data_IF_913729161916
#
_entry.id   IF_913729161916
#
_cell.length_a   1.000
_cell.length_b   1.000
_cell.length_c   1.000
_cell.angle_alpha   90.00
_cell.angle_beta   90.00
_cell.angle_gamma   90.00
#
_symmetry.space_group_name_H-M   'P 1'
#
loop_
_entity.id
_entity.type
_entity.pdbx_description
1 polymer ?
#
# COMPACT_ATOMS: atom_id res chain seq x y z
N UNK A 1 20.12 -16.02 -9.45
CA UNK A 1 19.76 -16.41 -8.32
C UNK A 1 18.14 -15.43 -7.73
N UNK A 2 17.49 -16.20 -7.04
CA UNK A 2 16.38 -15.90 -6.39
C UNK A 2 16.42 -15.10 -5.80
N UNK A 3 16.18 -13.68 -5.11
CA UNK A 3 16.00 -12.79 -3.88
C UNK A 3 14.61 -13.44 -3.47
N UNK A 4 15.35 -13.70 -2.48
CA UNK A 4 13.99 -14.11 -1.16
C UNK A 4 14.10 -12.81 -0.39
N UNK A 5 13.16 -12.71 -0.74
CA UNK A 5 12.08 -11.26 0.16
C UNK A 5 11.76 -11.73 1.58
N UNK A 6 12.23 -11.87 2.57
CA UNK A 6 11.79 -11.93 3.96
C UNK A 6 10.93 -10.95 4.16
N UNK A 7 9.68 -10.83 4.05
CA UNK A 7 8.48 -9.70 5.03
C UNK A 7 8.70 -10.54 6.42
N UNK A 8 8.50 -8.85 6.83
CA UNK A 8 8.99 -9.43 8.74
C UNK A 8 7.24 -9.86 9.71
N UNK A 9 6.37 -9.58 8.58
CA UNK A 9 4.98 -10.00 8.88
C UNK A 9 4.20 -11.21 8.62
N UNK A 10 5.33 -12.30 8.11
CA UNK A 10 5.15 -13.72 8.00
C UNK A 10 3.95 -14.15 6.84
N UNK A 11 3.32 -13.11 6.42
CA UNK A 11 2.42 -12.84 5.00
C UNK A 11 3.27 -14.11 4.17
N UNK A 12 3.41 -14.89 3.43
CA UNK A 12 3.45 -15.41 2.68
C UNK A 12 2.99 -14.44 1.28
N UNK A 13 3.83 -13.43 -0.23
CA UNK A 13 3.53 -13.17 -0.72
C UNK A 13 3.96 -13.49 -2.20
N UNK A 14 3.29 -14.02 -2.92
CA UNK A 14 3.51 -14.88 -4.32
C UNK A 14 3.50 -13.78 -5.51
N UNK A 15 4.76 -13.25 -6.17
CA UNK A 15 5.19 -12.82 -7.01
C UNK A 15 5.10 -13.31 -8.17
N UNK A 16 5.37 -12.27 -9.46
CA UNK A 16 5.10 -12.37 -10.60
C UNK A 16 6.88 -13.14 -10.65
N UNK A 17 6.93 -14.31 -11.95
CA UNK A 17 8.25 -15.00 -12.63
C UNK A 17 8.86 -13.58 -13.16
N UNK A 18 8.84 -12.72 -13.59
CA UNK A 18 9.37 -11.78 -14.67
C UNK A 18 9.50 -10.52 -14.44
N UNK A 19 8.82 -10.20 -13.08
CA UNK A 19 8.89 -9.12 -12.16
C UNK A 19 8.74 -9.26 -10.30
N UNK A 20 9.68 -9.66 -9.70
CA UNK A 20 9.85 -10.40 -8.67
C UNK A 20 9.27 -9.13 -7.67
N UNK A 21 9.03 -7.44 -8.25
CA UNK A 21 8.28 -6.93 -7.41
C UNK A 21 6.98 -7.08 -7.42
N UNK A 22 6.61 -7.16 -8.44
CA UNK A 22 4.87 -7.44 -8.17
C UNK A 22 4.80 -8.70 -7.43
N UNK A 23 3.86 -8.61 -6.63
CA UNK A 23 2.84 -9.68 -6.16
C UNK A 23 1.21 -9.82 -7.02
N UNK A 24 1.10 -10.82 -6.99
CA UNK A 24 -0.08 -11.69 -7.49
C UNK A 24 -1.02 -12.08 -6.58
N UNK A 25 -0.33 -12.81 -5.53
CA UNK A 25 -1.07 -13.42 -4.27
C UNK A 25 -0.35 -13.78 -3.05
N UNK A 26 -1.38 -13.87 -2.20
CA UNK A 26 -1.28 -14.31 -1.08
C UNK A 26 -1.84 -15.41 -0.15
N UNK A 27 -0.75 -15.68 0.82
CA UNK A 27 -2.04 -16.95 1.22
C UNK A 27 -2.92 -16.83 2.45
N UNK A 28 -2.84 -15.38 2.84
CA UNK A 28 -3.59 -14.71 3.71
C UNK A 28 -4.10 -13.35 3.74
N UNK A 29 -5.22 -13.24 3.35
CA UNK A 29 -5.78 -11.90 3.12
C UNK A 29 -6.69 -11.62 4.52
N UNK A 30 -6.96 -10.14 4.45
CA UNK A 30 -7.78 -8.82 5.53
C UNK A 30 -8.88 -9.48 4.62
N UNK A 31 -10.30 -9.35 5.88
CA UNK A 31 -11.33 -9.09 4.67
C UNK A 31 -12.04 -8.26 5.18
N UNK A 32 -11.76 -6.61 4.61
CA UNK A 32 -12.32 -5.14 5.11
C UNK A 32 -13.57 -5.04 4.93
N UNK A 33 -14.37 -5.93 3.63
CA UNK A 33 -16.08 -6.11 3.29
C UNK A 33 -16.25 -7.55 3.01
N UNK A 34 -17.53 -8.29 3.63
CA UNK A 34 -18.05 -9.32 3.23
C UNK A 34 -19.02 -8.89 2.95
N UNK A 35 -19.64 -8.75 1.63
CA UNK A 35 -21.39 -8.03 1.28
C UNK A 35 -22.02 -8.86 0.21
N UNK A 36 -23.21 -8.29 -0.19
CA UNK A 36 -23.66 -8.28 -1.29
C UNK A 36 -24.43 -7.10 -2.20
N UNK A 37 -24.50 -7.24 -3.55
CA UNK A 37 -24.67 -6.37 -4.51
C UNK A 37 -26.24 -6.63 -4.95
N UNK A 38 -27.20 -6.21 -5.07
CA UNK A 38 -28.44 -6.95 -5.59
C UNK A 38 -29.01 -5.59 -6.89
N UNK A 39 -30.12 -6.11 -7.57
CA UNK A 39 -30.96 -5.19 -8.24
C UNK A 39 -31.53 -4.45 -7.70
N UNK A 40 -31.42 -2.92 -7.71
CA UNK A 40 -32.55 -2.18 -6.77
C UNK A 40 -31.36 -1.15 -5.59
N UNK A 41 -30.05 -1.87 -5.62
CA UNK A 41 -29.12 -1.19 -4.71
C UNK A 41 -28.65 0.22 -5.76
N UNK A 42 -28.82 1.66 -4.97
CA UNK A 42 -28.40 2.93 -5.27
C UNK A 42 -27.20 2.69 -6.55
N UNK A 43 -27.09 2.58 -7.96
CA UNK A 43 -25.59 2.63 -8.33
C UNK A 43 -25.26 1.19 -8.49
N UNK A 44 -26.23 0.47 -8.86
CA UNK A 44 -26.02 -1.16 -8.85
C UNK A 44 -25.56 -1.06 -10.54
N UNK A 45 -26.11 -0.94 -11.63
CA UNK A 45 -25.66 -1.11 -12.29
C UNK A 45 -24.60 -0.62 -13.32
N UNK A 46 -23.80 0.09 -12.36
CA UNK A 46 -22.89 0.83 -12.91
C UNK A 46 -21.57 0.09 -12.13
N UNK A 47 -22.15 -0.18 -11.01
CA UNK A 47 -21.05 -1.55 -10.61
C UNK A 47 -20.88 -3.08 -11.23
N UNK A 48 -21.42 -3.17 -11.60
CA UNK A 48 -21.79 -4.46 -12.68
C UNK A 48 -21.66 -4.17 -13.76
N UNK A 49 -21.17 -3.53 -14.39
CA UNK A 49 -20.97 -3.11 -15.70
C UNK A 49 -19.23 -3.65 -15.94
N UNK A 50 -18.41 -3.54 -15.09
CA UNK A 50 -17.55 -4.47 -15.12
C UNK A 50 -17.45 -6.06 -15.17
N UNK A 51 -18.00 -6.55 -14.38
CA UNK A 51 -18.61 -7.61 -14.62
C UNK A 51 -19.41 -7.88 -16.13
N UNK A 52 -20.36 -7.40 -16.43
CA UNK A 52 -20.49 -7.49 -17.92
C UNK A 52 -19.46 -7.09 -19.00
N UNK A 53 -18.44 -5.90 -18.73
CA UNK A 53 -17.91 -5.64 -20.14
C UNK A 53 -16.87 -6.72 -20.27
N UNK A 54 -16.45 -8.00 -19.20
CA UNK A 54 -15.76 -9.31 -19.35
C UNK A 54 -16.83 -9.98 -19.39
N UNK A 55 -17.73 -10.34 -19.76
CA UNK A 55 -18.59 -11.53 -19.85
C UNK A 55 -19.33 -12.51 -18.79
N UNK A 56 -18.68 -11.90 -17.71
CA UNK A 56 -19.23 -12.46 -15.85
C UNK A 56 -20.27 -11.98 -15.53
N UNK A 57 -21.11 -10.73 -16.04
CA UNK A 57 -22.26 -10.86 -16.13
C UNK A 57 -23.45 -11.78 -15.71
N UNK A 58 -23.48 -12.73 -15.02
CA UNK A 58 -24.44 -13.76 -15.14
C UNK A 58 -25.16 -14.29 -14.16
N UNK A 59 -25.42 -13.54 -13.08
CA UNK A 59 -26.15 -13.67 -11.91
C UNK A 59 -27.24 -12.56 -11.64
N UNK A 60 -28.72 -12.79 -12.42
CA UNK A 60 -29.89 -11.71 -12.45
C UNK A 60 -30.26 -11.44 -10.78
N UNK A 61 -30.11 -12.29 -10.04
CA UNK A 61 -30.18 -12.08 -8.24
C UNK A 61 -29.34 -11.27 -7.95
N UNK A 62 -28.48 -10.89 -8.39
CA UNK A 62 -27.29 -9.98 -7.77
C UNK A 62 -25.76 -11.08 -7.80
N UNK A 63 -25.07 -10.35 -6.33
CA UNK A 63 -23.54 -10.56 -6.52
C UNK A 63 -23.25 -10.90 -4.76
N UNK A 64 -23.21 -11.69 -4.64
CA UNK A 64 -22.12 -12.00 -3.08
C UNK A 64 -21.08 -11.25 -3.02
N UNK A 65 -20.21 -10.62 -2.51
CA UNK A 65 -18.85 -9.91 -2.91
C UNK A 65 -17.47 -10.00 -1.54
N UNK A 66 -16.90 -9.84 -1.67
CA UNK A 66 -15.72 -9.96 -0.33
C UNK A 66 -14.43 -9.18 -1.58
N UNK A 67 -14.14 -7.75 -0.71
CA UNK A 67 -13.03 -7.49 -0.47
C UNK A 67 -11.70 -7.89 0.09
N UNK A 68 -10.74 -8.31 -0.55
CA UNK A 68 -9.84 -8.89 0.24
C UNK A 68 -8.47 -8.12 -0.18
N UNK A 69 -7.60 -8.07 0.92
CA UNK A 69 -6.68 -7.01 1.23
C UNK A 69 -5.06 -7.90 2.07
N UNK A 70 -4.41 -7.42 1.28
CA UNK A 70 -2.75 -7.69 2.35
C UNK A 70 -2.26 -6.67 2.17
N UNK A 71 -0.68 -6.52 2.98
CA UNK A 71 0.12 -5.53 2.90
C UNK A 71 0.04 -5.28 1.15
N UNK A 72 0.36 -5.54 1.01
CA UNK A 72 1.05 -5.12 -0.93
C UNK A 72 -0.09 -5.81 -2.13
N UNK A 73 -1.29 -6.47 -1.82
CA UNK A 73 -2.08 -6.88 -2.61
C UNK A 73 -3.45 -6.72 -2.46
N UNK A 74 -4.56 -6.51 -3.42
CA UNK A 74 -5.60 -6.67 -2.75
C UNK A 74 -6.76 -6.87 -4.31
N UNK A 75 -7.37 -7.96 -3.78
CA UNK A 75 -8.35 -8.30 -4.94
C UNK A 75 -10.31 -8.18 -4.20
N UNK A 76 -10.72 -8.58 -5.42
CA UNK A 76 -12.23 -8.81 -5.04
C UNK A 76 -12.70 -9.41 -5.60
N UNK A 77 -13.48 -10.23 -4.66
CA UNK A 77 -14.11 -11.96 -5.74
C UNK A 77 -15.27 -11.30 -5.45
N UNK A 78 -16.16 -11.78 -6.49
CA UNK A 78 -17.64 -11.92 -6.64
C UNK A 78 -18.08 -13.31 -6.99
N UNK A 79 -19.25 -13.73 -6.67
CA UNK A 79 -19.96 -15.25 -6.67
C UNK A 79 -21.29 -14.85 -6.29
N UNK A 80 -21.71 -16.12 -5.77
CA UNK A 80 -23.39 -15.93 -5.57
C UNK A 80 -23.70 -15.76 -3.98
N UNK A 81 -24.97 -15.22 -3.91
CA UNK A 81 -24.87 -14.78 -2.16
C UNK A 81 -25.22 -15.05 -1.22
N UNK A 82 -25.57 -16.75 -1.84
CA UNK A 82 -25.93 -17.45 -0.78
C UNK A 82 -24.84 -18.19 -0.20
N UNK A 83 -23.65 -18.12 -1.28
CA UNK A 83 -21.97 -18.49 -0.67
C UNK A 83 -21.12 -17.47 0.55
N UNK A 84 -21.95 -16.43 -0.21
CA UNK A 84 -21.12 -15.27 0.99
C UNK A 84 -22.07 -15.36 2.13
N UNK A 85 -23.65 -15.25 2.56
CA UNK A 85 -24.07 -15.10 3.67
C UNK A 85 -23.85 -16.26 4.05
N UNK A 86 -23.72 -17.47 3.44
CA UNK A 86 -23.16 -18.95 4.27
C UNK A 86 -21.91 -18.73 5.18
N UNK A 87 -20.58 -18.49 4.00
CA UNK A 87 -19.56 -17.81 4.65
C UNK A 87 -19.97 -17.05 5.93
N UNK A 88 -20.58 -15.77 6.02
CA UNK A 88 -20.99 -14.82 7.21
C UNK A 88 -21.27 -15.60 8.32
N UNK A 89 -22.23 -16.71 8.45
CA UNK A 89 -22.57 -17.66 8.94
C UNK A 89 -21.93 -18.63 9.75
N UNK A 90 -20.99 -19.14 8.42
CA UNK A 90 -20.13 -20.00 9.71
C UNK A 90 -18.67 -19.44 10.04
N UNK A 91 -18.41 -18.10 9.63
CA UNK A 91 -16.94 -17.71 10.14
C UNK A 91 -17.52 -17.02 11.46
N UNK A 92 -17.81 -16.95 11.97
CA UNK A 92 -18.25 -16.43 13.60
C UNK A 92 -16.84 -16.50 14.28
N UNK A 93 -16.25 -17.39 14.09
CA UNK A 93 -15.04 -17.77 15.14
C UNK A 93 -14.12 -17.23 14.24
N UNK A 94 -13.85 -16.41 12.94
CA UNK A 94 -12.68 -16.41 12.08
C UNK A 94 -12.04 -17.73 11.38
N UNK A 95 -12.52 -19.30 11.82
CA UNK A 95 -12.11 -20.13 11.23
C UNK A 95 -12.73 -20.78 10.14
N UNK A 96 -13.78 -20.07 9.42
CA UNK A 96 -15.00 -21.02 8.18
C UNK A 96 -13.91 -20.96 6.99
N UNK A 97 -13.46 -22.14 5.85
CA UNK A 97 -13.20 -21.84 4.94
C UNK A 97 -13.78 -21.19 3.87
N UNK A 98 -13.00 -20.58 2.91
CA UNK A 98 -14.09 -20.00 1.66
C UNK A 98 -13.68 -20.72 0.61
N UNK A 99 -14.26 -21.04 -0.70
CA UNK A 99 -13.82 -21.78 -1.78
C UNK A 99 -13.73 -20.66 -3.06
N UNK A 100 -12.81 -19.86 -3.29
CA UNK A 100 -12.94 -19.00 -4.54
C UNK A 100 -13.28 -19.62 -5.54
N UNK A 101 -13.00 -20.54 -6.01
CA UNK A 101 -13.44 -21.34 -7.10
C UNK A 101 -14.93 -21.32 -7.93
N UNK A 102 -15.77 -21.10 -6.92
CA UNK A 102 -17.00 -20.68 -7.28
C UNK A 102 -17.50 -19.26 -7.79
N UNK A 103 -16.72 -18.78 -7.62
CA UNK A 103 -16.56 -17.12 -8.57
C UNK A 103 -15.51 -16.37 -9.27
N UNK A 104 -15.76 -15.33 -9.09
CA UNK A 104 -14.55 -14.80 -10.13
C UNK A 104 -13.73 -13.82 -9.16
N UNK A 105 -12.50 -13.45 -9.32
CA UNK A 105 -11.73 -12.52 -8.66
C UNK A 105 -10.92 -11.90 -9.88
N UNK A 106 -11.37 -10.50 -8.87
CA UNK A 106 -10.47 -9.57 -9.90
C UNK A 106 -9.01 -8.96 -8.94
N UNK A 107 -8.07 -8.57 -9.57
CA UNK A 107 -7.08 -8.32 -8.84
C UNK A 107 -6.44 -6.48 -8.39
N UNK A 108 -7.76 -6.40 -7.75
CA UNK A 108 -7.86 -4.81 -7.29
C UNK A 108 -9.28 -4.22 -6.90
N UNK A 109 -9.20 -3.62 -6.10
CA UNK A 109 -10.67 -3.15 -5.46
C UNK A 109 -11.44 -1.97 -6.97
N UNK A 110 -12.38 -2.72 -7.05
CA UNK A 110 -13.18 -1.59 -8.26
C UNK A 110 -13.23 -0.47 -7.69
N UNK A 111 -13.56 0.25 -8.49
CA UNK A 111 -13.69 2.00 -8.52
C UNK A 111 -14.66 2.97 -9.23
N UNK A 112 -14.74 4.34 -9.07
CA UNK A 112 -15.58 4.39 -10.19
C UNK A 112 -17.07 4.55 -9.57
N UNK A 113 -18.30 4.75 -10.66
CA UNK A 113 -19.92 5.14 -9.74
C UNK A 113 -20.07 4.27 -9.26
N UNK A 114 -20.74 3.81 -8.46
CA UNK A 114 -21.46 3.24 -7.38
C UNK A 114 -20.76 2.50 -6.51
N UNK A 115 -19.15 2.32 -6.92
CA UNK A 115 -18.41 2.01 -6.43
C UNK A 115 -17.61 2.74 -5.05
N UNK A 116 -17.29 3.89 -5.47
CA UNK A 116 -16.37 4.64 -4.58
C UNK A 116 -16.94 4.99 -2.81
N UNK A 117 -18.96 4.94 -3.17
CA UNK A 117 -19.29 5.37 -1.58
C UNK A 117 -19.78 3.92 -1.15
N UNK A 118 -19.72 2.72 -1.93
CA UNK A 118 -19.53 1.49 -1.82
C UNK A 118 -18.27 0.63 -0.59
N UNK A 119 -17.14 1.37 -1.26
CA UNK A 119 -15.57 0.58 -0.42
C UNK A 119 -15.62 1.25 0.50
N UNK A 120 -15.66 0.57 2.08
CA UNK A 120 -14.92 1.21 2.49
C UNK A 120 -13.80 1.76 3.18
N UNK A 121 -13.67 2.92 4.01
CA UNK A 121 -12.75 3.60 3.79
C UNK A 121 -11.66 3.17 5.23
N UNK A 122 -10.99 2.33 4.94
CA UNK A 122 -10.01 1.31 6.00
C UNK A 122 -8.61 1.00 5.90
N UNK A 123 -8.04 1.78 6.72
CA UNK A 123 -7.07 1.95 6.77
C UNK A 123 -5.89 0.22 7.35
N UNK A 124 -5.01 0.23 7.22
CA UNK A 124 -4.07 -1.19 7.44
C UNK A 124 -4.05 -0.72 8.81
N UNK A 125 -4.04 -0.24 9.73
CA UNK A 125 -3.32 0.46 10.47
C UNK A 125 -4.87 1.43 11.36
N UNK A 126 -5.51 0.30 12.00
CA UNK A 126 -6.88 1.13 12.66
C UNK A 126 -7.08 0.84 14.27
N UNK A 127 -7.08 2.28 14.93
CA UNK A 127 -7.14 2.66 16.15
C UNK A 127 -8.14 1.69 17.48
N UNK A 128 -8.96 0.90 16.89
CA UNK A 128 -10.17 0.10 17.46
C UNK A 128 -9.34 -1.33 17.64
N UNK A 129 -8.40 -1.69 16.76
CA UNK A 129 -7.49 -3.04 16.75
C UNK A 129 -5.98 -2.57 17.53
N UNK A 130 -6.09 -1.40 18.04
CA UNK A 130 -4.89 -1.09 19.03
C UNK A 130 -3.92 -0.66 17.84
N UNK A 131 -4.01 0.18 16.85
CA UNK A 131 -3.30 0.76 16.76
C UNK A 131 -3.25 2.73 17.15
N UNK A 132 -1.65 3.55 17.06
CA UNK A 132 -1.85 4.97 17.89
C UNK A 132 -3.32 5.76 16.68
N UNK A 133 -3.55 5.87 16.15
CA UNK A 133 -4.20 6.13 15.16
C UNK A 133 -4.83 5.31 13.86
N UNK A 134 -6.13 5.79 13.61
CA UNK A 134 -6.32 5.17 12.35
C UNK A 134 -5.53 6.02 11.33
N UNK A 135 -4.60 5.04 9.92
CA UNK A 135 -4.06 5.05 9.13
C UNK A 135 -2.97 5.84 9.65
N UNK A 136 -2.11 5.30 10.65
CA UNK A 136 -1.39 5.39 11.63
C UNK A 136 -0.17 4.28 11.74
N UNK A 137 1.25 4.06 11.03
CA UNK A 137 1.91 2.97 11.90
C UNK A 137 2.63 2.13 10.24
N UNK A 138 2.83 1.27 10.98
CA UNK A 138 3.49 0.21 9.89
C UNK A 138 2.68 -0.93 9.10
N UNK A 139 2.96 -0.93 7.62
CA UNK A 139 1.93 -1.66 7.16
C UNK A 139 2.71 -3.00 6.68
N UNK A 140 4.25 -2.52 6.32
CA UNK A 140 4.97 -3.97 6.03
C UNK A 140 6.25 -3.75 6.18
N UNK A 141 7.28 -4.64 6.59
CA UNK A 141 8.60 -4.53 6.36
C UNK A 141 9.64 -5.57 5.27
N UNK A 142 10.79 -5.39 4.63
CA UNK A 142 11.28 -6.21 4.41
C UNK A 142 12.99 -6.20 5.06
N UNK A 143 13.13 -6.96 5.10
CA UNK A 143 15.02 -7.05 5.46
C UNK A 143 15.53 -6.90 4.44
N UNK A 144 16.71 -5.97 4.53
CA UNK A 144 17.66 -5.63 3.56
C UNK A 144 18.74 -6.66 3.07
N UNK A 145 18.79 -6.97 1.86
CA UNK A 145 19.56 -8.02 1.35
C UNK A 145 21.40 -7.93 1.53
N UNK A 146 21.56 -6.26 1.68
CA UNK A 146 23.05 -6.25 1.41
C UNK A 146 23.41 -6.30 2.76
N UNK A 147 22.88 -5.51 3.98
CA UNK A 147 23.17 -3.84 5.23
C UNK A 147 21.74 -5.55 5.69
N UNK A 148 23.04 -6.11 6.95
CA UNK A 148 22.46 -7.14 8.02
C UNK A 148 21.59 -5.91 9.34
N UNK A 149 20.63 -6.47 9.54
CA UNK A 149 19.81 -5.38 10.09
C UNK A 149 18.95 -4.70 9.65
N UNK A 150 19.18 -4.05 8.82
CA UNK A 150 18.63 -2.98 7.90
C UNK A 150 17.29 -3.38 7.45
N UNK A 151 16.01 -2.66 7.27
CA UNK A 151 14.88 -3.14 6.94
C UNK A 151 14.59 -1.89 5.62
N UNK A 152 13.46 -2.16 4.62
CA UNK A 152 12.85 -1.47 4.18
C UNK A 152 11.47 -1.29 4.32
N UNK A 153 10.97 -0.25 5.00
CA UNK A 153 9.40 -0.43 5.81
C UNK A 153 8.70 0.67 5.10
N UNK A 154 7.56 -0.18 4.99
CA UNK A 154 6.15 0.95 4.46
C UNK A 154 5.51 1.08 5.80
N UNK A 155 5.18 1.88 5.61
CA UNK A 155 3.93 3.02 6.67
C UNK A 155 2.93 3.82 6.09
N UNK A 156 1.79 3.99 7.18
CA UNK A 156 1.07 4.82 6.72
C UNK A 156 1.24 6.08 8.44
N UNK A 157 0.79 7.38 7.74
CA UNK A 157 0.99 8.58 8.81
C UNK A 157 0.25 9.74 8.33
N UNK A 158 0.34 10.89 8.71
CA UNK A 158 -0.62 11.99 8.56
C UNK A 158 0.51 13.04 8.36
N UNK A 159 0.02 13.30 7.35
CA UNK A 159 0.84 14.76 6.78
C UNK A 159 0.19 15.49 5.60
N UNK A 160 1.33 16.38 5.03
CA UNK A 160 0.53 17.47 4.06
C UNK A 160 1.50 18.10 3.15
N UNK A 161 0.95 17.87 2.15
CA UNK A 161 1.94 18.18 1.02
C UNK A 161 2.36 19.41 0.29
N UNK A 162 1.58 20.50 1.40
CA UNK A 162 2.11 21.64 1.21
C UNK A 162 1.85 22.50 2.73
N UNK A 163 2.76 23.10 2.85
CA UNK A 163 2.78 23.83 4.09
C UNK A 163 1.36 24.64 4.55
N UNK A 164 0.38 24.68 3.67
CA UNK A 164 -1.22 25.70 4.03
C UNK A 164 -2.18 24.46 3.81
N UNK A 165 -1.94 23.19 3.07
CA UNK A 165 -2.57 22.09 3.48
C UNK A 165 -2.96 21.41 4.27
N UNK A 166 -4.12 20.89 3.89
CA UNK A 166 -4.95 20.32 5.33
C UNK A 166 -4.13 18.83 5.48
N UNK A 167 -3.70 18.38 6.93
CA UNK A 167 -3.06 17.12 6.77
C UNK A 167 -4.09 15.71 6.53
N UNK A 168 -3.33 14.89 5.62
CA UNK A 168 -4.61 13.98 5.10
C UNK A 168 -3.63 12.19 5.50
N UNK A 169 -3.88 11.29 5.02
CA UNK A 169 -3.58 10.56 5.78
C UNK A 169 -2.56 9.77 4.25
N UNK A 170 -1.38 9.57 4.40
CA UNK A 170 -0.38 9.17 3.62
C UNK A 170 0.26 7.89 3.97
N UNK A 171 1.15 7.66 2.56
CA UNK A 171 1.57 6.12 2.97
C UNK A 171 3.08 6.40 1.83
N UNK A 172 4.38 5.59 2.39
CA UNK A 172 5.56 5.74 1.67
C UNK A 172 6.16 4.80 2.40
N UNK A 173 7.03 4.73 1.68
CA UNK A 173 8.55 3.47 2.63
C UNK A 173 9.79 4.41 2.66
N UNK A 174 10.55 3.58 3.23
CA UNK A 174 11.72 3.97 3.96
C UNK A 174 12.77 2.75 4.07
N UNK A 175 13.96 3.35 3.85
CA UNK A 175 15.56 2.63 4.09
C UNK A 175 16.18 2.57 4.95
N UNK A 176 16.12 2.16 5.92
CA UNK A 176 17.14 1.93 7.23
C UNK A 176 18.51 2.60 7.02
N UNK A 177 19.00 1.75 5.80
CA UNK A 177 20.05 1.13 5.73
C UNK A 177 20.93 2.60 5.09
N UNK A 178 20.32 3.58 4.21
CA UNK A 178 20.73 4.45 3.83
C UNK A 178 20.16 6.12 4.02
N UNK A 179 19.12 5.94 4.67
CA UNK A 179 18.12 7.31 5.42
C UNK A 179 18.48 7.08 6.87
N UNK A 180 19.40 8.03 7.39
CA UNK A 180 19.71 7.61 8.96
C UNK A 180 18.92 8.69 9.17
N UNK A 181 18.17 9.80 8.84
CA UNK A 181 17.17 10.57 9.33
C UNK A 181 15.92 10.83 8.20
N UNK A 182 15.06 9.83 8.97
CA UNK A 182 13.44 9.63 8.37
C UNK A 182 13.22 11.21 7.90
N UNK A 183 13.28 12.31 7.97
CA UNK A 183 12.97 13.90 7.58
C UNK A 183 13.09 13.83 6.64
N UNK A 184 13.51 13.08 5.29
CA UNK A 184 14.14 13.11 4.10
C UNK A 184 13.96 12.13 3.42
N UNK A 185 13.11 11.48 3.51
CA UNK A 185 12.48 10.46 2.53
C UNK A 185 11.49 10.58 1.14
N UNK A 186 12.25 11.67 0.46
CA UNK A 186 11.47 12.57 -0.46
C UNK A 186 11.85 11.97 -1.76
N UNK A 187 10.31 11.78 -2.58
CA UNK A 187 10.29 10.90 -3.45
C UNK A 187 9.07 10.35 -3.83
N UNK A 188 8.45 9.53 -2.64
CA UNK A 188 7.98 8.45 -2.65
C UNK A 188 6.74 8.37 -2.04
N UNK A 189 6.29 9.49 -1.62
CA UNK A 189 5.01 9.68 -0.73
C UNK A 189 3.53 9.91 -1.47
N UNK A 190 2.49 9.15 -1.42
CA UNK A 190 1.29 9.23 -1.76
C UNK A 190 0.02 9.32 -0.62
N UNK A 191 -0.92 9.91 -0.96
CA UNK A 191 -2.31 10.36 -0.42
C UNK A 191 -2.73 8.74 -0.02
N UNK A 192 -3.01 8.07 0.90
CA UNK A 192 -3.66 6.88 0.93
C UNK A 192 -4.68 6.62 1.00
N UNK A 193 -5.68 6.45 -0.68
CA UNK A 193 -6.72 6.41 -0.44
C UNK A 193 -7.45 4.98 0.01
N UNK A 194 -6.06 3.91 0.20
CA UNK A 194 -6.70 2.19 0.27
C UNK A 194 -5.91 1.67 -0.29
N UNK A 195 -6.06 0.58 -0.52
CA UNK A 195 -5.24 -0.62 -0.74
C UNK A 195 -4.52 -0.76 -1.89
N UNK A 196 -4.60 0.08 -3.15
CA UNK A 196 -4.46 0.74 -4.06
C UNK A 196 -2.77 1.05 -3.80
N UNK A 197 -3.08 2.28 -2.89
CA UNK A 197 -1.99 3.32 -2.49
C UNK A 197 -1.12 2.73 -1.76
N UNK A 198 -1.17 1.55 -1.00
CA UNK A 198 -0.15 0.87 0.21
C UNK A 198 0.07 -0.25 -1.24
N UNK A 199 -0.73 -0.87 -1.99
CA UNK A 199 0.16 -1.99 -2.96
C UNK A 199 1.46 -1.12 -3.62
N UNK A 200 0.92 0.44 -3.97
CA UNK A 200 2.03 1.54 -4.57
C UNK A 200 2.99 1.44 -3.76
N UNK A 201 3.43 1.81 -2.47
CA UNK A 201 4.37 1.89 -1.84
C UNK A 201 5.08 0.81 -1.23
N UNK A 202 4.22 -0.47 -1.15
CA UNK A 202 5.31 -1.57 -0.61
C UNK A 202 5.69 -2.37 -2.53
N UNK A 203 5.55 -1.38 -3.69
CA UNK A 203 5.83 -1.94 -4.91
C UNK A 203 6.85 -1.36 -4.80
N UNK A 204 7.38 -0.33 -4.94
CA UNK A 204 8.51 0.65 -4.64
C UNK A 204 9.48 0.51 -3.55
N UNK A 205 8.92 0.28 -2.15
CA UNK A 205 10.37 -1.06 -1.45
C UNK A 205 10.70 -1.90 -2.26
N UNK A 206 9.85 -2.84 -2.67
CA UNK A 206 10.41 -4.12 -3.00
C UNK A 206 11.06 -3.80 -4.52
N UNK A 207 11.14 -2.86 -5.76
CA UNK A 207 11.60 -2.16 -6.22
C UNK A 207 13.05 -1.71 -5.42
N UNK A 208 13.31 -1.02 -4.94
CA UNK A 208 14.27 -0.75 -3.92
C UNK A 208 15.10 -1.36 -3.70
N UNK A 209 14.68 -3.02 -3.07
CA UNK A 209 15.73 -3.82 -2.48
C UNK A 209 15.91 -4.97 -3.54
N UNK A 210 15.18 -4.66 -4.66
CA UNK A 210 15.20 -5.84 -6.20
C UNK A 210 16.72 -5.13 -6.54
N UNK A 211 16.92 -3.92 -6.57
CA UNK A 211 17.43 -2.89 -7.45
C UNK A 211 18.89 -3.23 -6.43
N UNK A 212 18.43 -2.82 -5.26
CA UNK A 212 20.16 -3.35 -4.35
C UNK A 212 20.74 -4.47 -4.74
N UNK A 213 20.04 -5.45 -4.60
CA UNK A 213 20.45 -6.55 -5.20
C UNK A 213 21.24 -6.96 -5.98
N UNK A 214 20.29 -6.46 -6.81
CA UNK A 214 21.17 -6.49 -8.47
C UNK A 214 22.12 -5.76 -8.79
N UNK A 215 22.40 -4.54 -8.44
CA UNK A 215 23.49 -3.68 -8.71
C UNK A 215 24.33 -3.19 -7.44
N UNK A 216 24.06 -3.71 -6.41
CA UNK A 216 24.48 -3.02 -5.28
C UNK A 216 24.03 -1.99 -4.13
N UNK A 217 24.43 -1.50 -3.16
CA UNK A 217 24.06 -0.07 -2.40
C UNK A 217 25.08 1.12 -3.11
N UNK A 218 24.62 2.05 -3.26
CA UNK A 218 25.20 3.03 -3.66
C UNK A 218 25.79 3.29 -5.21
N UNK A 219 25.37 1.63 -6.10
CA UNK A 219 25.68 2.05 -7.17
C UNK A 219 24.96 3.11 -8.37
N UNK A 220 25.29 3.56 -9.30
CA UNK A 220 24.32 4.41 -9.88
C UNK A 220 23.70 3.75 -11.09
N UNK A 221 23.55 2.99 -10.91
CA UNK A 221 22.45 2.27 -11.75
C UNK A 221 21.13 1.20 -10.55
N UNK A 222 21.66 1.75 -9.13
CA UNK A 222 20.93 1.26 -7.55
C UNK A 222 19.91 2.42 -7.83
N UNK A 223 18.42 1.79 -7.41
CA UNK A 223 17.49 2.93 -6.68
C UNK A 223 18.05 3.22 -5.29
N UNK A 224 18.89 2.16 -4.78
CA UNK A 224 19.51 2.16 -3.66
C UNK A 224 20.95 3.24 -3.23
N UNK A 225 20.44 4.63 -3.84
CA UNK A 225 21.80 4.97 -4.26
C UNK A 225 21.19 6.76 -3.67
N UNK A 226 22.07 7.98 -2.73
CA UNK A 226 21.84 9.08 -2.24
C UNK A 226 21.20 9.59 -3.25
N UNK A 227 19.98 10.02 -3.48
CA UNK A 227 19.64 11.27 -4.30
C UNK A 227 19.90 12.44 -3.93
N UNK A 228 21.00 12.75 -4.30
CA UNK A 228 21.78 14.37 -3.76
C UNK A 228 21.10 15.85 -4.16
N UNK A 229 19.53 15.47 -4.77
CA UNK A 229 19.00 16.62 -5.04
C UNK A 229 19.45 17.10 -6.41
N UNK A 230 20.75 16.60 -6.94
CA UNK A 230 20.76 16.73 -8.30
C UNK A 230 19.78 17.75 -9.33
N UNK A 231 18.84 15.91 -10.00
CA UNK A 231 17.73 16.55 -10.56
C UNK A 231 17.00 18.27 -10.20
N UNK A 232 16.61 18.12 -9.08
CA UNK A 232 16.18 19.03 -8.61
C UNK A 232 16.73 20.52 -8.71
N UNK A 233 17.55 20.50 -8.35
CA UNK A 233 18.47 21.44 -8.96
C UNK A 233 18.38 21.58 -10.31
N UNK A 234 18.34 20.58 -10.91
CA UNK A 234 18.82 21.04 -12.55
C UNK A 234 17.22 21.59 -13.19
N UNK A 235 15.92 20.97 -12.66
CA UNK A 235 14.51 21.52 -12.79
C UNK A 235 14.52 22.87 -11.86
N UNK A 236 15.11 23.14 -11.57
CA UNK A 236 15.13 24.58 -10.48
C UNK A 236 15.66 25.09 -11.72
N UNK A 237 16.89 24.96 -12.08
CA UNK A 237 17.92 25.71 -12.98
C UNK A 237 17.01 25.87 -14.25
N UNK A 238 16.30 25.23 -15.22
CA UNK A 238 15.03 24.97 -16.12
C UNK A 238 14.00 26.28 -15.97
N UNK A 239 13.50 25.87 -14.58
CA UNK A 239 12.32 26.86 -14.12
C UNK A 239 12.61 28.23 -14.43
N UNK A 240 13.98 28.50 -13.26
CA UNK A 240 14.79 30.12 -13.91
C UNK A 240 14.76 30.45 -15.42
N UNK A 241 15.71 29.62 -16.38
CA UNK A 241 15.61 29.94 -17.11
C UNK A 241 14.64 30.11 -18.50
N UNK A 242 13.65 29.43 -18.07
CA UNK A 242 12.68 29.36 -18.38
C UNK A 242 11.29 30.56 -18.43
N UNK A 243 11.27 30.89 -17.40
CA UNK A 243 10.36 31.40 -16.70
C UNK A 243 10.69 32.93 -15.66
N UNK A 244 11.77 32.71 -15.66
CA UNK A 244 13.15 34.19 -15.02
C UNK A 244 12.72 34.69 -14.00
N UNK A 245 12.30 33.52 -12.92
CA UNK A 245 12.24 33.65 -11.36
C UNK A 245 12.98 33.67 -11.48
N UNK A 246 12.93 34.54 -9.23
CA UNK A 246 14.14 34.76 -8.71
C UNK A 246 14.34 33.98 -7.52
N UNK A 247 13.37 33.10 -7.18
CA UNK A 247 13.14 31.60 -6.19
C UNK A 247 13.15 30.37 -6.88
N UNK A 248 13.91 29.21 -6.47
CA UNK A 248 13.74 28.21 -6.73
C UNK A 248 11.91 27.45 -6.53
N UNK A 249 11.69 27.17 -8.02
CA UNK A 249 9.86 26.35 -7.91
C UNK A 249 9.72 25.27 -7.05
N UNK A 250 11.15 24.50 -6.95
CA UNK A 250 10.42 23.27 -5.40
C UNK A 250 12.57 23.56 -4.79
N UNK A 251 12.26 23.01 -3.80
CA UNK A 251 13.55 23.02 -2.70
C UNK A 251 15.08 22.34 -3.48
N UNK A 252 15.65 23.28 -3.18
CA UNK A 252 17.49 22.81 -3.59
C UNK A 252 17.81 21.17 -2.69
N UNK A 253 17.39 21.07 -1.49
CA UNK A 253 17.81 19.94 -1.40
C UNK A 253 15.60 19.33 -1.31
N UNK A 254 16.12 18.28 -0.94
CA UNK A 254 14.85 17.27 -0.98
C UNK A 254 14.35 17.59 0.69
N UNK A 255 14.37 18.29 1.19
CA UNK A 255 13.94 18.82 2.30
C UNK A 255 12.71 19.36 3.09
N UNK A 256 11.93 19.34 1.55
CA UNK A 256 10.48 20.08 1.71
C UNK A 256 9.98 19.31 1.99
N UNK A 257 9.65 17.85 1.69
CA UNK A 257 8.36 16.63 1.07
C UNK A 257 8.36 15.84 2.27
N UNK A 258 8.80 15.80 3.69
CA UNK A 258 8.03 15.22 5.09
C UNK A 258 7.91 16.44 6.29
N UNK A 259 5.75 16.02 6.57
CA UNK A 259 5.59 16.89 8.03
C UNK A 259 6.29 17.20 8.70
N UNK A 260 5.77 18.34 9.35
CA UNK A 260 6.33 19.09 10.58
C UNK A 260 5.56 18.30 12.20
N UNK A 261 5.11 17.55 11.62
CA UNK A 261 4.83 16.35 13.05
C UNK A 261 5.38 14.72 12.54
N UNK A 262 6.87 14.92 12.10
CA UNK A 262 7.22 13.86 10.66
C UNK A 262 6.83 12.54 11.46
N UNK A 263 6.92 11.12 10.74
CA UNK A 263 6.80 9.77 11.26
C UNK A 263 7.53 9.45 11.94
N UNK A 264 8.66 10.25 12.08
CA UNK A 264 10.15 9.72 12.55
C UNK A 264 9.66 9.62 14.43
N UNK A 265 9.16 10.53 14.94
CA UNK A 265 8.68 10.27 16.92
C UNK A 265 7.33 9.26 16.51
N UNK A 266 6.92 8.93 15.78
CA UNK A 266 5.93 7.98 15.48
C UNK A 266 6.62 6.47 15.64
N UNK A 267 7.66 6.03 14.40
CA UNK A 267 8.56 5.29 14.35
C UNK A 267 9.11 5.00 15.41
N UNK A 268 9.76 5.77 15.56
CA UNK A 268 10.56 5.64 17.06
C UNK A 268 10.03 5.00 18.25
N UNK A 269 8.73 5.76 18.61
CA UNK A 269 7.60 4.90 19.59
C UNK A 269 7.04 3.84 19.13
N UNK A 270 6.63 3.88 18.39
CA UNK A 270 6.11 2.41 17.61
C UNK A 270 6.78 1.17 17.69
N UNK A 271 8.21 1.54 17.45
CA UNK A 271 9.16 0.39 17.24
C UNK A 271 9.40 0.22 19.25
N UNK A 272 9.23 1.19 19.69
CA UNK A 272 9.94 1.26 21.42
C UNK A 272 8.15 0.72 21.94
N UNK A 273 7.20 0.32 21.42
CA UNK A 273 5.74 0.26 22.50
C UNK A 273 4.61 -0.34 22.24
N UNK A 274 4.88 -0.92 20.49
CA UNK A 274 3.65 -1.76 20.10
C UNK A 274 4.32 -2.65 19.11
N UNK A 275 5.34 -3.29 19.36
CA UNK A 275 5.62 -5.12 18.43
C UNK A 275 4.89 -5.59 19.57
N UNK A 276 3.59 -6.35 18.60
CA UNK A 276 2.81 -7.44 19.18
C UNK A 276 4.05 -8.54 19.57
N UNK A 277 3.17 -9.34 20.59
CA UNK A 277 4.65 -9.96 21.39
C UNK A 277 5.12 -11.40 20.35
N UNK A 278 4.92 -11.35 19.25
CA UNK A 278 5.09 -12.42 17.99
C UNK A 278 6.35 -11.74 17.43
N UNK A 279 6.77 -9.96 17.27
CA UNK A 279 7.42 -9.42 16.84
C UNK A 279 8.77 -9.08 17.90
N UNK A 280 8.81 -9.37 18.98
CA UNK A 280 10.14 -9.13 20.45
C UNK A 280 10.81 -10.01 20.33
N UNK A 281 10.71 -11.51 19.57
CA UNK A 281 12.01 -12.79 19.43
C UNK A 281 12.79 -12.98 18.35
#
# INVERSE_FOLDING_TARGET
MSITITTTYGNAHNVSETNPAHVTSCDRYRLPLVGTIAPGNPGYEDMVEMLRDNGHDTRPDGYGLIFLESEEFSATYFGSIEQIEQYKRDNIDGTATFDPSQGVMYAKWPHGKGWDDFIPRTFWNVQARGALADGVGLVTAFAHTEIPGAEVIVYEFEGKWLPDSEPKQMVTYHCTACHLDTFHDCGHVHENTGPDSRRWAARQARQHIISAHRHGVGDKSSACRPNNGEMLRVVNQVARDMWGTQGNALPDTDDAYCATKGPCSIIRELRAGIRPPVYRA
#
